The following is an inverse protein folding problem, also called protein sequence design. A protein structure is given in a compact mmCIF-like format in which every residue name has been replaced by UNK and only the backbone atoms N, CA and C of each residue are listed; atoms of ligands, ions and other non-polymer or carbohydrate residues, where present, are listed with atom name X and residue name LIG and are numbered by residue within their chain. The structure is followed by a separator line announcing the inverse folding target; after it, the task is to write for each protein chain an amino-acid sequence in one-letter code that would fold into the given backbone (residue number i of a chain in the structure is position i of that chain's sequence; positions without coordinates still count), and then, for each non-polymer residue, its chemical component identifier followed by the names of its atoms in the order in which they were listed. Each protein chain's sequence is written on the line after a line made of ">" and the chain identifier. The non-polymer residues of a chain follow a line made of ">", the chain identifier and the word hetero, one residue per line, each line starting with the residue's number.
data_IF_554333778466
#
_entry.id   IF_554333778466
#
_cell.length_a   1.000
_cell.length_b   1.000
_cell.length_c   1.000
_cell.angle_alpha   90.00
_cell.angle_beta   90.00
_cell.angle_gamma   90.00
#
_symmetry.space_group_name_H-M   'P 1'
#
loop_
_entity.id
_entity.type
_entity.pdbx_description
1 polymer ?
#
# COMPACT_ATOMS: atom_id res chain seq x y z
N UNK A 1 -23.68 2.82 3.88
CA UNK A 1 -22.97 1.92 3.36
C UNK A 1 -21.44 2.95 3.22
N UNK A 2 -20.53 2.38 2.84
CA UNK A 2 -19.27 2.79 1.82
C UNK A 2 -19.45 3.08 0.64
N UNK A 3 -19.43 3.58 -0.48
CA UNK A 3 -19.18 3.26 -2.09
C UNK A 3 -17.66 3.20 -2.41
N UNK A 4 -17.47 2.34 -2.97
CA UNK A 4 -16.22 1.85 -3.54
C UNK A 4 -16.08 2.45 -4.64
N UNK A 5 -16.67 3.61 -5.44
CA UNK A 5 -16.74 4.52 -6.56
C UNK A 5 -15.84 5.56 -6.15
N UNK A 6 -16.71 5.73 -4.94
CA UNK A 6 -16.21 6.99 -4.32
C UNK A 6 -14.95 6.91 -3.84
N UNK A 7 -14.63 6.04 -3.20
CA UNK A 7 -13.46 5.59 -2.50
C UNK A 7 -12.20 5.18 -3.37
N UNK A 8 -12.25 4.45 -4.42
CA UNK A 8 -11.16 4.47 -5.53
C UNK A 8 -11.13 6.30 -5.98
N UNK A 9 -12.17 6.43 -6.39
CA UNK A 9 -11.71 8.08 -6.76
C UNK A 9 -11.03 8.86 -5.75
N UNK A 10 -11.64 9.07 -4.58
CA UNK A 10 -10.78 9.27 -3.65
C UNK A 10 -9.08 9.64 -3.43
N UNK A 11 -8.99 7.56 -3.27
CA UNK A 11 -7.47 7.51 -3.53
C UNK A 11 -6.52 7.74 -4.58
N UNK A 12 -7.06 8.06 -5.90
CA UNK A 12 -6.78 8.66 -7.04
C UNK A 12 -6.06 10.31 -6.77
N UNK A 13 -7.22 10.42 -6.34
CA UNK A 13 -7.21 12.09 -6.23
C UNK A 13 -5.95 12.73 -5.03
N UNK A 14 -5.97 11.81 -3.83
CA UNK A 14 -5.27 11.98 -2.79
C UNK A 14 -3.32 11.43 -3.02
N UNK A 15 -3.32 10.47 -3.72
CA UNK A 15 -1.81 10.04 -4.40
C UNK A 15 -1.60 10.87 -5.16
N UNK A 16 -2.62 11.09 -5.71
CA UNK A 16 -2.09 12.24 -7.16
C UNK A 16 -1.61 13.46 -6.45
N UNK A 17 -2.13 14.20 -5.68
CA UNK A 17 -2.04 15.39 -5.11
C UNK A 17 -0.59 15.43 -4.12
N UNK A 18 -0.77 14.77 -3.32
CA UNK A 18 0.51 14.35 -2.36
C UNK A 18 1.63 14.14 -3.81
N UNK A 19 1.74 13.52 -4.61
CA UNK A 19 3.10 13.25 -5.86
C UNK A 19 3.17 14.45 -6.33
N UNK A 20 2.30 15.84 -6.87
CA UNK A 20 2.26 16.89 -7.00
C UNK A 20 2.93 18.06 -6.30
N UNK A 21 2.54 17.63 -4.85
CA UNK A 21 3.24 18.83 -3.85
C UNK A 21 3.92 18.37 -3.27
N UNK A 22 4.96 17.01 -3.47
CA UNK A 22 5.85 16.47 -3.27
C UNK A 22 5.80 15.96 -1.42
N UNK A 23 4.92 15.75 -0.77
CA UNK A 23 4.41 15.40 0.36
C UNK A 23 4.47 13.53 0.12
N UNK A 24 5.15 13.29 1.52
CA UNK A 24 4.81 12.00 1.59
C UNK A 24 3.71 11.65 1.82
N UNK A 25 3.08 10.61 1.56
CA UNK A 25 1.52 9.72 1.85
C UNK A 25 1.70 8.90 2.80
N UNK A 26 0.84 8.95 3.57
CA UNK A 26 0.33 7.82 4.69
C UNK A 26 -1.23 7.28 4.55
N UNK A 27 -1.26 5.97 5.34
CA UNK A 27 -2.64 5.43 5.27
C UNK A 27 -2.95 5.32 6.63
N UNK A 28 -3.68 5.58 7.41
CA UNK A 28 -4.47 5.45 9.10
C UNK A 28 -5.57 4.70 8.78
N UNK A 29 -5.20 3.75 9.37
CA UNK A 29 -6.61 2.62 9.41
C UNK A 29 -6.54 1.90 10.42
N UNK A 30 -7.57 1.24 10.73
CA UNK A 30 -7.75 0.19 12.04
C UNK A 30 -7.90 -0.89 11.71
N UNK A 31 -6.80 -1.62 10.76
CA UNK A 31 -7.15 -3.59 10.52
C UNK A 31 -7.52 -4.21 11.38
N UNK A 32 -6.88 -4.08 12.21
CA UNK A 32 -6.82 -5.34 13.39
C UNK A 32 -8.68 -4.99 14.26
N UNK A 33 -9.14 -4.24 14.70
CA UNK A 33 -10.36 -4.26 15.04
C UNK A 33 -11.63 -4.25 14.29
N UNK A 34 -10.99 -3.55 12.73
CA UNK A 34 -12.22 -3.57 11.69
C UNK A 34 -12.09 -4.61 10.41
N UNK A 35 -12.50 -5.80 11.18
CA UNK A 35 -11.82 -7.35 10.59
C UNK A 35 -12.31 -7.23 8.84
N UNK A 36 -13.88 -6.47 8.68
CA UNK A 36 -14.33 -6.82 7.58
C UNK A 36 -14.15 -5.43 6.39
N UNK A 37 -14.22 -4.35 7.32
CA UNK A 37 -14.26 -3.25 6.29
C UNK A 37 -12.86 -2.88 6.45
N UNK A 38 -11.83 -2.38 7.10
CA UNK A 38 -10.62 -1.92 7.08
C UNK A 38 -9.74 -2.69 6.75
N UNK A 39 -9.65 -3.98 6.60
CA UNK A 39 -8.63 -4.73 5.37
C UNK A 39 -9.32 -4.39 3.85
N UNK A 40 -10.64 -4.21 3.82
CA UNK A 40 -10.75 -4.08 2.14
C UNK A 40 -10.48 -2.33 1.83
N UNK A 41 -10.98 -1.77 2.60
CA UNK A 41 -10.61 -0.17 2.30
C UNK A 41 -9.00 -0.24 1.92
N UNK A 42 -8.14 -0.64 2.90
CA UNK A 42 -6.77 -0.84 2.98
C UNK A 42 -6.09 -0.98 1.55
N UNK A 43 -6.41 -2.56 1.08
CA UNK A 43 -6.50 -3.26 0.02
C UNK A 43 -6.74 -2.34 -1.26
N UNK A 44 -7.64 -1.85 -1.24
CA UNK A 44 -8.17 -0.68 -2.17
C UNK A 44 -7.32 0.72 -2.49
N UNK A 45 -6.21 0.89 -1.35
CA UNK A 45 -5.51 1.68 -1.54
C UNK A 45 -3.73 1.55 -2.22
N UNK A 46 -3.24 -0.03 -1.65
CA UNK A 46 -2.63 -0.65 -2.19
C UNK A 46 -3.03 -1.03 -4.03
N UNK A 47 -3.77 -1.10 -3.94
CA UNK A 47 -4.29 -1.77 -5.86
C UNK A 47 -4.26 -0.17 -6.28
N UNK A 48 -4.55 1.07 -6.19
CA UNK A 48 -4.66 2.13 -6.85
C UNK A 48 -3.24 2.63 -6.88
N UNK A 49 -2.21 2.82 -5.75
CA UNK A 49 -0.91 2.90 -5.71
C UNK A 49 0.05 1.88 -7.05
N UNK A 50 -0.27 0.90 -6.84
CA UNK A 50 0.74 0.36 -7.50
C UNK A 50 -0.42 0.18 -8.77
N UNK A 51 -1.25 0.59 -9.61
CA UNK A 51 -2.23 -0.18 -10.37
C UNK A 51 -1.26 -0.29 -11.70
N UNK A 52 -0.37 0.57 -12.48
CA UNK A 52 0.23 -0.52 -13.39
C UNK A 52 0.73 -1.70 -13.72
N UNK A 53 0.94 -1.87 -11.88
CA UNK A 53 1.89 -3.53 -11.42
C UNK A 53 1.09 -4.45 -11.84
N UNK A 54 -0.13 -3.81 -11.04
CA UNK A 54 -1.81 -4.89 -10.88
C UNK A 54 -1.99 -5.06 -12.30
N UNK A 55 -2.41 -4.25 -13.37
CA UNK A 55 -2.74 -4.28 -14.72
C UNK A 55 -2.20 -5.08 -15.13
N UNK A 56 -1.23 -4.60 -15.14
CA UNK A 56 0.05 -5.66 -16.19
C UNK A 56 0.15 -7.32 -15.69
N UNK A 57 0.17 -7.46 -14.44
CA UNK A 57 0.52 -8.74 -13.41
C UNK A 57 -1.07 -9.59 -12.95
N UNK A 58 -1.86 -8.66 -13.28
CA UNK A 58 -3.28 -9.42 -12.84
C UNK A 58 -3.76 -10.56 -12.74
N UNK A 59 -3.62 -11.22 -14.03
CA UNK A 59 -4.18 -12.57 -13.93
C UNK A 59 -3.32 -14.00 -12.91
N UNK A 60 -1.80 -13.48 -13.28
CA UNK A 60 -0.93 -13.98 -12.20
C UNK A 60 -0.99 -13.96 -10.67
N UNK A 61 -1.30 -12.76 -10.33
CA UNK A 61 -2.13 -12.21 -9.10
C UNK A 61 -2.67 -13.05 -8.48
N UNK A 62 -4.57 -13.08 -9.31
CA UNK A 62 -5.20 -14.01 -9.46
C UNK A 62 -5.11 -15.02 -9.41
N UNK A 63 -4.22 -16.00 -9.76
CA UNK A 63 -3.66 -17.26 -10.42
C UNK A 63 -3.06 -17.64 -8.57
N UNK A 64 -2.16 -16.56 -8.24
CA UNK A 64 -1.31 -16.98 -7.15
C UNK A 64 -2.46 -16.81 -5.56
N UNK A 65 -4.05 -16.40 -5.97
CA UNK A 65 -4.68 -16.00 -5.31
C UNK A 65 -4.37 -14.92 -3.94
N UNK A 66 -3.18 -13.75 -4.58
CA UNK A 66 -2.95 -12.82 -3.83
C UNK A 66 -3.83 -11.93 -3.06
N UNK A 67 -3.85 -11.98 -2.24
CA UNK A 67 -4.78 -10.91 -1.45
C UNK A 67 -4.29 -9.88 -0.86
N UNK A 68 -4.28 -8.48 -1.33
CA UNK A 68 -3.41 -7.19 -0.65
C UNK A 68 -3.97 -6.63 0.54
N UNK A 69 -5.39 -7.07 0.71
CA UNK A 69 -5.92 -7.36 2.19
C UNK A 69 -5.34 -7.15 3.16
N UNK A 70 -4.61 -8.50 3.16
CA UNK A 70 -3.23 -8.92 3.96
C UNK A 70 -2.36 -8.10 4.18
N UNK A 71 -2.23 -7.14 3.24
CA UNK A 71 -0.58 -6.08 2.96
C UNK A 71 0.41 -6.58 1.41
N UNK A 72 0.95 -6.16 1.28
CA UNK A 72 2.18 -6.57 0.10
C UNK A 72 3.29 -7.44 1.08
N UNK A 73 2.82 -7.90 2.00
CA UNK A 73 3.59 -8.86 2.26
C UNK A 73 3.00 -10.58 2.22
N UNK A 74 1.79 -10.31 1.86
CA UNK A 74 0.91 -11.78 1.38
C UNK A 74 1.56 -11.96 -0.37
N UNK A 75 1.44 -10.58 -1.18
CA UNK A 75 2.01 -11.03 -2.01
C UNK A 75 3.53 -10.92 -2.42
N UNK A 76 4.56 -10.54 -1.40
CA UNK A 76 6.27 -10.93 -1.72
C UNK A 76 6.38 -12.15 -1.61
N UNK A 77 5.27 -12.82 -0.40
CA UNK A 77 5.60 -14.13 -0.07
C UNK A 77 5.02 -15.23 -0.96
N UNK A 78 4.03 -15.09 -1.73
CA UNK A 78 3.21 -15.65 -2.73
C UNK A 78 4.37 -15.78 -3.91
N UNK A 79 4.71 -14.37 -4.62
CA UNK A 79 5.52 -14.58 -5.26
C UNK A 79 7.01 -15.54 -5.47
N UNK A 80 7.32 -15.29 -4.20
CA UNK A 80 8.88 -16.49 -3.54
C UNK A 80 8.41 -17.96 -4.31
N UNK A 81 7.53 -18.19 -4.88
CA UNK A 81 6.89 -19.61 -5.50
C UNK A 81 7.65 -19.12 -6.88
N UNK A 82 7.75 -18.51 -7.15
CA UNK A 82 8.06 -18.13 -8.77
C UNK A 82 9.74 -18.42 -8.84
N UNK A 83 9.84 -18.69 -10.85
CA UNK A 83 11.19 -18.26 -11.23
C UNK A 83 11.95 -16.84 -10.90
N UNK A 84 13.05 -17.33 -10.41
CA UNK A 84 13.59 -15.65 -10.14
C UNK A 84 13.45 -14.81 -11.10
N UNK A 85 13.72 -14.74 -12.28
CA UNK A 85 12.92 -13.65 -13.46
C UNK A 85 11.66 -13.65 -13.47
N UNK A 86 10.35 -14.18 -13.02
CA UNK A 86 9.59 -13.31 -12.75
C UNK A 86 9.74 -12.62 -11.27
N UNK A 87 9.98 -13.35 -10.40
CA UNK A 87 10.14 -12.26 -9.16
C UNK A 87 10.76 -10.67 -9.52
N UNK A 88 12.08 -10.86 -10.31
CA UNK A 88 12.55 -9.32 -10.53
C UNK A 88 11.64 -8.91 -11.46
N UNK A 89 10.89 -9.40 -12.28
CA UNK A 89 9.81 -8.68 -12.95
C UNK A 89 8.62 -7.85 -12.43
N UNK A 90 8.12 -8.05 -11.32
CA UNK A 90 6.86 -8.14 -10.72
C UNK A 90 8.08 -7.33 -9.63
N UNK A 91 8.90 -7.19 -8.77
CA UNK A 91 9.50 -6.32 -8.16
C UNK A 91 9.70 -5.02 -8.93
N UNK A 92 10.61 -4.94 -9.82
CA UNK A 92 11.27 -4.27 -10.48
C UNK A 92 9.65 -3.43 -10.83
N UNK A 93 8.58 -3.78 -11.48
CA UNK A 93 7.43 -3.09 -11.59
C UNK A 93 6.44 -2.35 -10.72
N UNK A 94 6.95 -3.21 -9.35
CA UNK A 94 6.03 -2.19 -8.55
C UNK A 94 7.31 -1.25 -8.08
N UNK A 95 8.31 -1.35 -8.35
CA UNK A 95 9.83 -0.29 -8.08
C UNK A 95 9.07 1.01 -8.98
N UNK A 96 8.79 0.59 -10.39
CA UNK A 96 8.72 1.78 -11.14
C UNK A 96 6.64 2.27 -11.18
N UNK A 97 6.35 2.05 -10.44
CA UNK A 97 5.43 2.60 -10.16
C UNK A 97 5.61 3.82 -8.75
N UNK A 98 6.52 3.22 -8.09
CA UNK A 98 7.31 4.54 -7.17
C UNK A 98 7.65 5.82 -7.89
N UNK A 99 7.88 5.99 -9.21
CA UNK A 99 8.42 6.83 -10.00
C UNK A 99 7.61 7.78 -10.37
N UNK A 100 5.85 7.44 -10.15
CA UNK A 100 5.14 8.22 -10.35
C UNK A 100 3.82 8.90 -9.51
N UNK A 101 4.40 8.23 -8.33
CA UNK A 101 3.67 8.10 -6.96
C UNK A 101 4.66 8.83 -6.01
N UNK A 102 3.78 9.11 -4.98
CA UNK A 102 4.26 10.02 -3.96
C UNK A 102 5.24 8.85 -3.26
N UNK A 103 6.09 9.84 -2.14
CA UNK A 103 6.76 8.81 -1.33
C UNK A 103 6.07 8.25 -0.70
N UNK A 104 6.41 7.07 0.33
CA UNK A 104 5.49 6.05 0.86
C UNK A 104 6.01 6.21 2.53
N UNK A 105 5.05 6.51 3.42
CA UNK A 105 5.66 6.51 4.95
C UNK A 105 6.07 5.17 5.17
N UNK A 106 6.86 5.17 5.92
CA UNK A 106 8.02 3.56 6.36
C UNK A 106 7.44 2.87 7.51
N UNK A 107 7.39 2.25 8.31
CA UNK A 107 7.25 1.38 9.50
C UNK A 107 8.69 1.47 9.67
N UNK A 108 9.90 0.29 9.01
CA UNK A 108 10.99 0.48 9.23
C UNK A 108 12.12 0.70 7.73
N UNK A 109 12.58 2.06 7.84
CA UNK A 109 13.21 2.62 6.53
C UNK A 109 14.38 1.33 5.95
N UNK A 110 15.37 1.08 7.39
CA UNK A 110 16.06 0.43 7.09
C UNK A 110 15.98 -1.56 6.60
N UNK A 111 14.68 -1.50 6.70
CA UNK A 111 14.37 -3.05 6.16
C UNK A 111 13.33 -2.83 5.04
N UNK A 112 12.84 -1.83 4.73
CA UNK A 112 12.27 -1.36 3.37
C UNK A 112 10.79 -1.61 3.89
N UNK A 113 10.21 -1.95 4.94
CA UNK A 113 9.11 -2.33 5.67
C UNK A 113 8.34 -1.35 5.39
N UNK A 114 7.59 -0.45 4.57
CA UNK A 114 6.43 0.46 4.14
C UNK A 114 5.39 0.22 4.52
N UNK A 115 4.45 1.63 5.00
CA UNK A 115 2.90 1.92 5.14
C UNK A 115 1.70 0.48 4.92
N UNK A 116 2.52 0.05 3.35
CA UNK A 116 1.66 -1.15 3.13
C UNK A 116 1.93 -2.28 3.19
N UNK A 117 3.30 -2.18 3.49
CA UNK A 117 3.51 -3.54 4.00
C UNK A 117 2.37 -4.76 4.98
N UNK A 118 2.01 -4.02 5.98
CA UNK A 118 0.95 -4.98 6.49
C UNK A 118 -0.01 -4.06 7.09
N UNK A 119 -1.67 -4.57 6.81
CA UNK A 119 -2.73 -2.99 7.41
C UNK A 119 -2.82 -2.94 9.15
N UNK A 120 -2.10 -4.37 9.66
CA UNK A 120 -1.82 -4.10 11.15
C UNK A 120 -0.70 -3.13 11.70
N UNK A 121 0.15 -2.31 10.54
CA UNK A 121 1.68 -1.96 11.27
C UNK A 121 1.21 -0.54 11.14
N UNK A 122 0.38 0.03 10.85
CA UNK A 122 0.04 1.67 11.18
C UNK A 122 -1.25 1.75 11.34
N UNK A 123 -1.68 1.59 13.13
CA UNK A 123 -3.08 1.66 13.35
C UNK A 123 -3.05 2.94 14.01
N UNK A 124 -4.47 3.76 13.46
CA UNK A 124 -4.62 5.33 13.52
C UNK A 124 -4.47 5.80 14.39
N UNK A 125 -4.84 4.96 15.93
CA UNK A 125 -5.06 5.63 16.79
C UNK A 125 -4.14 6.01 17.89
N UNK A 126 -2.81 5.07 17.45
CA UNK A 126 -1.08 5.13 17.79
C UNK A 126 -0.33 5.94 16.82
N UNK A 127 -0.79 5.76 15.50
CA UNK A 127 -0.34 6.69 14.34
C UNK A 127 -0.14 7.93 14.06
N UNK A 128 -1.13 8.35 14.60
CA UNK A 128 -2.12 9.71 14.30
C UNK A 128 -1.29 10.26 15.10
N UNK A 129 -1.58 10.75 17.12
CA UNK A 129 -0.96 11.01 17.98
C UNK A 129 0.73 10.83 17.84
N UNK A 130 1.65 9.46 17.41
CA UNK A 130 2.95 9.55 16.89
C UNK A 130 3.43 10.84 15.79
N UNK A 131 2.56 10.66 15.01
CA UNK A 131 2.65 11.54 13.84
C UNK A 131 2.98 13.37 14.54
N UNK A 132 1.59 13.74 15.12
CA UNK A 132 1.32 14.69 15.71
C UNK A 132 2.86 15.07 16.97
N UNK A 133 2.93 14.14 17.75
CA UNK A 133 3.88 14.51 18.83
C UNK A 133 5.52 14.55 17.91
N UNK A 134 5.54 14.05 16.37
CA UNK A 134 6.88 14.58 15.81
C UNK A 134 6.80 15.09 15.15
N UNK A 135 5.80 16.43 15.05
CA UNK A 135 5.98 17.89 14.47
C UNK A 135 5.16 18.01 13.21
N UNK A 136 4.64 16.91 13.28
CA UNK A 136 3.34 16.09 11.96
C UNK A 136 4.53 15.53 10.88
N UNK A 137 5.10 14.67 11.38
CA UNK A 137 6.56 14.49 10.14
C UNK A 137 6.46 12.45 10.79
N UNK A 138 6.82 11.79 9.34
CA UNK A 138 6.81 10.41 9.60
C UNK A 138 7.64 9.95 8.84
N UNK A 139 8.57 9.02 8.93
CA UNK A 139 9.65 8.57 8.69
C UNK A 139 9.63 8.23 7.02
N UNK A 140 10.40 8.45 5.75
CA UNK A 140 10.57 7.95 4.60
C UNK A 140 11.44 6.88 3.92
#
# INVERSE_FOLDING_TARGET
>A
FMSKKALLAFYEKEIEDAHKTGVMFSLHVKATMMKVSHPIVFGHCVKIFYKDAFEKHGKLFDELGINVNNGMVDLYTKIASLPQSKQEEIKRDLHACHEHRPELAMVDSAKGITNFHSPNDIIVDASMPAMIRSGGKMYG
#
